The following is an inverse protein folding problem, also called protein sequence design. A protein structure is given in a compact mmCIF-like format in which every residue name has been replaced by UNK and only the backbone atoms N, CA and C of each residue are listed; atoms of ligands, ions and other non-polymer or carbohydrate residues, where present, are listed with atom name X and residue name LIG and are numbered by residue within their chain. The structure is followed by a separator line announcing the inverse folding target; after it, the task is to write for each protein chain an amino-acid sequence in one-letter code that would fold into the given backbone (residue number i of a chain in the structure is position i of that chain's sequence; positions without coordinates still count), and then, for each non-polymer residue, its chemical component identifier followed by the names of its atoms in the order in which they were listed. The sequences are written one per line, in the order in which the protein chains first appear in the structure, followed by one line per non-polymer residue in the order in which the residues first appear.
data_IF_787932854588
#
_entry.id   IF_787932854588
#
_cell.length_a   1.000
_cell.length_b   1.000
_cell.length_c   1.000
_cell.angle_alpha   90.00
_cell.angle_beta   90.00
_cell.angle_gamma   90.00
#
_symmetry.space_group_name_H-M   'P 1'
#
loop_
_entity.id
_entity.type
_entity.pdbx_description
1 polymer ?
#
# COMPACT_ATOMS: atom_id res chain seq x y z
N UNK A 1 3.70 12.17 -5.71
CA UNK A 1 4.37 11.38 -4.24
C UNK A 1 5.03 12.78 -3.59
N UNK A 2 4.49 14.02 -3.87
CA UNK A 2 5.85 14.65 -3.22
C UNK A 2 4.82 15.35 -1.52
N UNK A 3 3.51 14.69 -1.40
CA UNK A 3 2.91 15.48 -0.12
C UNK A 3 3.12 14.61 1.41
N UNK A 4 3.89 13.46 1.20
CA UNK A 4 4.26 12.63 1.75
C UNK A 4 5.96 12.46 2.60
N UNK A 5 6.17 13.11 1.32
CA UNK A 5 8.07 13.32 2.10
C UNK A 5 8.40 14.98 3.13
N UNK A 6 7.31 15.68 3.01
CA UNK A 6 7.75 16.82 3.29
C UNK A 6 7.15 16.89 4.87
N UNK A 7 6.42 16.29 5.31
CA UNK A 7 6.18 15.97 6.78
C UNK A 7 7.39 15.73 7.33
N UNK A 8 7.97 14.25 6.89
CA UNK A 8 9.21 14.05 7.91
C UNK A 8 10.38 14.73 7.46
N UNK A 9 10.45 15.21 6.55
CA UNK A 9 11.70 16.31 6.47
C UNK A 9 11.29 17.66 7.47
N UNK A 10 9.86 18.29 7.63
CA UNK A 10 9.86 19.32 8.86
C UNK A 10 10.19 18.79 10.09
N UNK A 11 9.45 17.47 10.42
CA UNK A 11 9.79 17.29 11.74
C UNK A 11 11.32 17.02 12.03
N UNK A 12 12.39 16.44 11.21
CA UNK A 12 13.44 16.04 11.39
C UNK A 12 14.02 17.73 11.65
N UNK A 13 13.65 18.52 10.71
CA UNK A 13 14.38 19.64 11.00
C UNK A 13 14.15 20.75 12.26
N UNK A 14 12.93 20.38 12.60
CA UNK A 14 12.60 21.15 14.05
C UNK A 14 13.00 20.14 14.93
N UNK A 15 13.45 19.29 14.81
CA UNK A 15 14.77 18.61 16.06
C UNK A 15 13.45 17.52 16.54
N UNK A 16 11.89 17.68 16.07
CA UNK A 16 11.12 16.83 16.79
C UNK A 16 11.18 15.56 16.90
N UNK A 17 11.69 14.97 15.41
CA UNK A 17 11.76 13.67 15.61
C UNK A 17 13.33 13.39 15.04
N UNK A 18 13.80 12.28 15.31
CA UNK A 18 15.18 11.70 14.07
C UNK A 18 14.75 10.41 13.59
N UNK A 19 15.83 10.18 12.31
CA UNK A 19 15.88 9.31 11.30
C UNK A 19 15.51 7.73 11.58
N UNK A 20 16.02 7.33 12.71
CA UNK A 20 15.57 6.18 13.78
C UNK A 20 14.06 6.16 13.88
N UNK A 21 13.30 6.97 14.01
CA UNK A 21 11.78 7.07 14.46
C UNK A 21 10.96 6.80 12.93
N UNK A 22 11.57 6.85 12.03
CA UNK A 22 10.90 6.13 10.61
C UNK A 22 11.15 5.16 10.00
N UNK A 23 9.73 4.39 9.62
CA UNK A 23 9.88 3.49 9.12
C UNK A 23 10.07 3.44 7.58
N UNK A 24 10.30 3.03 6.86
CA UNK A 24 10.28 2.18 5.15
C UNK A 24 9.44 1.11 5.34
N UNK A 25 8.25 1.54 4.98
CA UNK A 25 7.04 0.06 4.30
C UNK A 25 7.84 -1.40 3.57
N UNK A 26 7.77 -2.30 4.03
CA UNK A 26 8.07 -3.14 3.37
C UNK A 26 6.78 -3.80 2.62
N UNK A 27 7.48 -4.39 1.64
CA UNK A 27 6.00 -5.22 0.38
C UNK A 27 5.44 -6.60 1.40
N UNK A 28 3.95 -6.40 1.17
CA UNK A 28 3.93 -7.21 1.92
C UNK A 28 3.31 -8.46 1.45
N UNK A 29 3.76 -9.82 2.05
CA UNK A 29 3.89 -11.31 1.24
C UNK A 29 1.96 -11.60 1.21
N UNK A 30 2.46 -12.59 0.02
CA UNK A 30 1.16 -13.06 -0.30
C UNK A 30 0.56 -13.77 0.54
N UNK A 31 1.27 -14.89 1.61
CA UNK A 31 0.83 -15.19 2.88
C UNK A 31 0.20 -14.55 3.76
N UNK A 32 0.66 -13.10 4.01
CA UNK A 32 -0.06 -11.95 4.65
C UNK A 32 -1.21 -11.58 4.43
N UNK A 33 -1.65 -11.53 2.97
CA UNK A 33 -2.79 -10.92 2.01
C UNK A 33 -3.77 -11.99 2.16
N UNK A 34 -3.49 -13.29 1.98
CA UNK A 34 -4.18 -14.40 2.00
C UNK A 34 -5.01 -14.52 3.81
N UNK A 35 -4.15 -13.94 4.30
CA UNK A 35 -5.33 -13.71 6.05
C UNK A 35 -6.56 -13.07 5.94
N UNK A 36 -6.73 -11.99 4.57
CA UNK A 36 -8.08 -11.17 5.27
C UNK A 36 -8.60 -11.42 3.36
N UNK A 37 -8.09 -12.10 2.33
CA UNK A 37 -8.61 -12.25 0.87
C UNK A 37 -8.69 -13.52 0.71
N UNK A 38 -9.68 -14.19 0.06
CA UNK A 38 -9.88 -15.57 -0.49
C UNK A 38 -8.71 -16.10 -1.87
N UNK A 39 -7.98 -16.66 -1.92
CA UNK A 39 -7.13 -17.10 -3.05
C UNK A 39 -7.62 -16.88 -4.17
N UNK A 40 -9.08 -17.18 -4.60
CA UNK A 40 -9.09 -16.80 -6.29
C UNK A 40 -9.11 -15.31 -6.08
N UNK A 41 -9.04 -14.30 -5.25
CA UNK A 41 -9.59 -12.80 -5.25
C UNK A 41 -8.06 -12.29 -5.49
N UNK A 42 -7.26 -12.81 -4.64
CA UNK A 42 -6.01 -12.74 -4.54
C UNK A 42 -5.09 -13.05 -6.04
N UNK A 43 -5.44 -14.13 -6.25
CA UNK A 43 -4.85 -14.01 -7.74
C UNK A 43 -5.06 -13.57 -9.19
N UNK A 44 -6.19 -13.36 -9.05
CA UNK A 44 -7.06 -12.56 -9.85
C UNK A 44 -6.86 -10.78 -9.57
N UNK A 45 -6.54 -10.11 -8.74
CA UNK A 45 -5.76 -8.99 -8.42
C UNK A 45 -3.95 -9.11 -8.91
N UNK A 46 -3.28 -9.62 -8.35
CA UNK A 46 -1.68 -9.93 -8.84
C UNK A 46 -1.78 -9.54 -10.27
N UNK A 47 -2.86 -10.88 -10.72
CA UNK A 47 -2.59 -10.59 -11.86
C UNK A 47 -3.14 -9.95 -12.97
N UNK A 48 -4.18 -8.74 -12.37
CA UNK A 48 -5.28 -7.85 -13.14
C UNK A 48 -6.01 -8.04 -14.20
N UNK A 49 -6.60 -9.11 -13.60
CA UNK A 49 -7.58 -10.21 -14.22
C UNK A 49 -8.98 -9.98 -13.19
N UNK A 50 -8.99 -8.74 -12.32
CA UNK A 50 -10.37 -8.78 -11.87
C UNK A 50 -11.59 -8.00 -12.67
N UNK A 51 -12.80 -8.96 -12.49
CA UNK A 51 -13.89 -8.69 -13.16
C UNK A 51 -13.75 -6.44 -12.79
N UNK A 52 -14.88 -6.16 -13.95
CA UNK A 52 -14.97 -4.62 -13.36
C UNK A 52 -15.96 -4.28 -12.14
N UNK A 53 -17.10 -5.23 -12.23
CA UNK A 53 -17.37 -5.67 -10.63
C UNK A 53 -16.97 -5.70 -9.53
N UNK A 54 -15.64 -6.51 -9.46
CA UNK A 54 -14.85 -6.23 -8.13
C UNK A 54 -13.58 -5.60 -8.28
N UNK A 55 -13.40 -4.68 -9.04
CA UNK A 55 -12.32 -3.74 -9.14
C UNK A 55 -13.02 -2.21 -8.88
N UNK A 56 -14.42 -2.22 -9.26
CA UNK A 56 -15.40 -0.46 -9.02
C UNK A 56 -15.09 -0.12 -7.04
N UNK A 57 -15.15 -1.24 -6.22
CA UNK A 57 -15.54 -1.17 -4.90
C UNK A 57 -14.19 -0.78 -4.38
N UNK A 58 -12.82 -0.97 -4.73
CA UNK A 58 -11.40 -0.71 -4.61
C UNK A 58 -10.90 0.39 -4.85
N UNK A 59 -11.87 1.14 -6.07
CA UNK A 59 -11.57 1.99 -6.82
C UNK A 59 -10.12 2.21 -7.83
N UNK A 60 -9.90 0.65 -8.37
CA UNK A 60 -8.59 0.32 -8.97
C UNK A 60 -9.03 -0.70 -9.76
N UNK A 61 -9.47 0.12 -11.23
CA UNK A 61 -9.82 -0.24 -12.10
C UNK A 61 -8.76 -0.60 -13.07
N UNK A 62 -8.55 -2.01 -13.05
CA UNK A 62 -7.53 -2.23 -14.08
C UNK A 62 -8.03 -2.22 -15.33
N UNK A 63 -7.19 -2.21 -16.67
CA UNK A 63 -7.50 -2.19 -17.75
C UNK A 63 -6.52 -3.01 -18.73
#
# INVERSE_FOLDING_TARGET
MGKYALLPQQLLYEGIASASNFHTPEKATQATAALVHTQPYLHNFLHLTLSHKEALPIGFVQF
#
